data_IF_528703294308
#
_entry.id   IF_528703294308
#
_cell.length_a   1.000
_cell.length_b   1.000
_cell.length_c   1.000
_cell.angle_alpha   90.00
_cell.angle_beta   90.00
_cell.angle_gamma   90.00
#
_symmetry.space_group_name_H-M   'P 1'
#
loop_
_entity.id
_entity.type
_entity.pdbx_description
1 polymer ?
#
# COMPACT_ATOMS: atom_id res chain seq x y z
N UNK A 1 10.70 3.20 9.08
CA UNK A 1 9.96 3.12 8.27
C UNK A 1 9.26 1.92 8.14
N UNK A 2 7.80 1.58 7.19
CA UNK A 2 7.32 0.34 6.68
C UNK A 2 6.60 0.44 5.57
N UNK A 3 6.54 -0.77 4.55
CA UNK A 3 5.83 -0.86 3.35
C UNK A 3 5.15 -1.65 3.55
N UNK A 4 4.06 -1.85 2.76
CA UNK A 4 3.49 -2.71 3.09
C UNK A 4 2.47 -2.56 1.34
N UNK A 5 1.28 -3.59 1.23
CA UNK A 5 0.25 -3.78 0.28
C UNK A 5 -0.91 -4.75 0.50
N UNK A 6 -2.00 -4.38 0.00
CA UNK A 6 -3.34 -4.53 0.55
C UNK A 6 -4.72 -4.65 -0.74
N UNK A 7 -5.34 -5.49 -0.74
CA UNK A 7 -6.21 -5.56 -1.97
C UNK A 7 -7.60 -5.25 -1.07
N UNK A 8 -8.78 -5.10 -1.82
CA UNK A 8 -10.03 -5.18 -1.51
C UNK A 8 -10.19 -5.80 -0.52
N UNK A 9 -9.99 -7.37 -0.62
CA UNK A 9 -10.23 -8.67 -0.06
C UNK A 9 -9.25 -9.16 0.72
N UNK A 10 -7.86 -8.26 0.56
CA UNK A 10 -6.81 -9.27 1.83
C UNK A 10 -5.91 -8.04 2.28
N UNK A 11 -5.42 -8.28 3.50
CA UNK A 11 -4.26 -7.39 3.82
C UNK A 11 -3.01 -8.01 3.35
N UNK A 12 -2.39 -7.62 2.70
CA UNK A 12 -0.86 -8.75 2.21
C UNK A 12 0.45 -7.43 3.06
N UNK A 13 1.55 -8.51 3.23
CA UNK A 13 2.70 -8.38 3.73
C UNK A 13 2.38 -7.07 4.13
N UNK A 14 3.31 -6.69 5.69
CA UNK A 14 3.69 -5.59 6.11
C UNK A 14 4.81 -5.84 6.53
N UNK A 15 5.78 -4.72 6.46
CA UNK A 15 7.36 -4.98 5.91
C UNK A 15 8.43 -3.98 6.81
N UNK A 16 8.75 -3.83 7.88
CA UNK A 16 9.49 -3.03 8.25
C UNK A 16 10.89 -3.33 7.59
N UNK A 17 11.31 -1.74 7.25
CA UNK A 17 12.45 -1.16 6.76
C UNK A 17 13.42 -0.32 7.64
N UNK A 18 14.57 -0.70 7.63
CA UNK A 18 15.33 -0.57 9.15
C UNK A 18 16.06 0.80 8.51
N UNK A 19 16.14 1.45 7.15
CA UNK A 19 16.63 2.36 6.31
C UNK A 19 15.56 3.39 5.56
N UNK A 20 15.77 3.86 4.71
CA UNK A 20 15.56 5.18 3.99
C UNK A 20 14.98 4.26 3.06
N UNK A 21 14.03 3.93 2.58
CA UNK A 21 13.52 3.03 0.89
C UNK A 21 14.63 4.24 -0.49
N UNK A 22 15.05 3.04 -1.09
CA UNK A 22 15.53 3.58 -1.83
C UNK A 22 15.65 2.81 -3.11
N UNK A 23 15.46 3.13 -4.55
CA UNK A 23 15.16 2.25 -5.55
C UNK A 23 15.62 1.18 -5.87
N UNK A 24 17.25 0.68 -5.01
CA UNK A 24 17.33 -0.69 -4.90
C UNK A 24 16.26 -1.48 -3.91
N UNK A 25 16.44 -0.64 -2.78
CA UNK A 25 15.98 -1.77 -1.52
C UNK A 25 14.18 -1.77 -1.85
N UNK A 26 13.65 -0.43 -3.11
CA UNK A 26 12.54 -1.21 -3.05
C UNK A 26 11.84 -2.15 -4.21
N UNK A 27 13.48 -2.63 -5.28
CA UNK A 27 13.25 -3.67 -5.99
C UNK A 27 13.94 -4.52 -5.22
N UNK A 28 14.18 -4.92 -4.27
CA UNK A 28 14.34 -6.19 -3.45
C UNK A 28 13.07 -6.74 -2.90
N UNK A 29 12.08 -5.55 -2.90
CA UNK A 29 10.70 -6.19 -2.09
C UNK A 29 9.28 -6.50 -3.08
N UNK A 30 9.96 -5.69 -4.44
CA UNK A 30 8.81 -6.25 -5.80
C UNK A 30 8.62 -7.76 -5.87
N UNK A 31 10.13 -8.50 -6.16
CA UNK A 31 9.69 -9.59 -6.47
C UNK A 31 9.27 -10.62 -5.45
N UNK A 32 9.53 -10.65 -4.10
CA UNK A 32 9.54 -11.57 -2.91
C UNK A 32 8.16 -11.19 -2.77
N UNK A 33 7.57 -9.76 -2.11
CA UNK A 33 6.61 -9.58 -1.65
C UNK A 33 5.36 -9.07 -2.28
N UNK A 34 5.88 -8.10 -3.39
CA UNK A 34 5.15 -7.69 -4.30
C UNK A 34 4.38 -9.02 -5.26
N UNK A 35 4.78 -9.37 -6.28
CA UNK A 35 4.79 -10.13 -7.34
C UNK A 35 4.02 -11.75 -6.49
N UNK A 36 4.55 -12.20 -5.77
CA UNK A 36 3.79 -12.97 -4.96
C UNK A 36 2.25 -12.90 -4.47
N UNK A 37 2.15 -11.83 -3.85
CA UNK A 37 0.89 -11.34 -3.22
C UNK A 37 0.37 -11.17 -4.84
N UNK A 38 0.78 -10.23 -5.69
CA UNK A 38 -0.36 -10.41 -6.47
C UNK A 38 -0.66 -12.11 -7.23
N UNK A 39 -0.22 -12.57 -7.24
CA UNK A 39 -0.07 -14.10 -7.99
C UNK A 39 -0.95 -14.57 -6.91
N UNK A 40 -1.34 -14.79 -5.42
CA UNK A 40 -2.01 -15.40 -4.42
C UNK A 40 -3.53 -14.54 -4.95
N UNK A 41 -3.45 -13.29 -4.94
CA UNK A 41 -4.87 -12.77 -5.08
C UNK A 41 -5.75 -12.49 -6.28
N UNK A 42 -4.70 -12.29 -7.64
CA UNK A 42 -5.03 -12.39 -9.11
C UNK A 42 -4.32 -13.48 -10.03
N UNK A 43 -4.87 -14.32 -9.81
CA UNK A 43 -4.78 -15.93 -10.61
C UNK A 43 -4.93 -15.57 -11.67
N UNK A 44 -6.04 -14.71 -12.70
CA UNK A 44 -6.83 -14.36 -13.45
C UNK A 44 -5.82 -13.49 -14.51
N UNK A 45 -4.69 -12.97 -13.90
CA UNK A 45 -3.54 -11.94 -14.81
C UNK A 45 -4.33 -10.39 -14.86
N UNK A 46 -5.37 -10.19 -14.08
CA UNK A 46 -5.96 -8.72 -14.34
C UNK A 46 -5.90 -7.99 -13.32
N UNK A 47 -4.72 -8.46 -12.59
CA UNK A 47 -4.88 -7.11 -11.26
C UNK A 47 -4.02 -5.93 -11.81
N UNK A 48 -4.20 -5.06 -10.72
CA UNK A 48 -3.92 -3.90 -11.39
C UNK A 48 -3.22 -2.80 -10.07
N UNK A 49 -1.80 -2.74 -10.29
CA UNK A 49 -0.98 -2.53 -9.74
C UNK A 49 -0.84 -1.19 -9.37
N UNK A 50 -1.24 0.02 -8.19
CA UNK A 50 -1.51 1.47 -8.18
C UNK A 50 -0.19 1.61 -7.07
N UNK A 51 0.86 2.96 -7.15
CA UNK A 51 1.47 2.97 -6.49
C UNK A 51 1.83 4.79 -6.30
N UNK A 52 2.50 5.32 -4.92
CA UNK A 52 2.46 7.28 -5.29
C UNK A 52 4.17 7.28 -6.24
N UNK A 53 4.15 8.47 -6.50
CA UNK A 53 5.09 8.86 -7.38
C UNK A 53 6.38 8.94 -6.61
N UNK A 54 6.43 8.43 -5.25
CA UNK A 54 7.55 8.64 -4.53
C UNK A 54 8.69 8.15 -5.08
N UNK A 55 10.21 9.46 -5.23
CA UNK A 55 11.36 9.38 -5.60
C UNK A 55 12.19 7.72 -5.75
N UNK A 56 11.72 6.46 -4.88
CA UNK A 56 12.20 5.38 -4.88
C UNK A 56 11.21 4.29 -5.72
N UNK A 57 10.06 4.83 -6.18
CA UNK A 57 9.14 4.35 -6.80
C UNK A 57 9.20 4.65 -8.43
N UNK A 58 9.67 5.62 -8.61
CA UNK A 58 10.10 5.98 -9.62
C UNK A 58 11.04 6.60 -10.24
N UNK A 59 12.27 5.10 -9.51
CA UNK A 59 13.20 4.94 -10.30
C UNK A 59 13.61 3.86 -10.90
N UNK A 60 14.82 3.86 -12.11
CA UNK A 60 14.81 3.52 -13.09
C UNK A 60 14.92 1.72 -12.88
N UNK A 61 15.07 1.42 -11.71
CA UNK A 61 15.47 -0.08 -11.76
C UNK A 61 14.10 -0.58 -11.61
N UNK A 62 13.43 0.20 -10.45
CA UNK A 62 11.59 -0.16 -10.22
C UNK A 62 10.47 -0.27 -11.42
N UNK A 63 10.81 1.05 -12.15
CA UNK A 63 10.21 1.11 -13.30
C UNK A 63 10.48 0.27 -14.85
N UNK A 64 11.74 -0.60 -14.40
CA UNK A 64 12.01 -1.69 -15.42
C UNK A 64 11.44 -2.68 -14.70
N UNK A 65 11.07 -2.96 -13.80
CA UNK A 65 10.66 -4.19 -12.75
C UNK A 65 9.29 -4.68 -13.13
N UNK A 66 8.74 -2.95 -13.28
CA UNK A 66 7.07 -3.50 -13.36
C UNK A 66 6.98 -3.73 -14.41
N UNK A 67 7.50 -2.93 -16.07
CA UNK A 67 7.19 -3.18 -17.05
C UNK A 67 7.39 -4.86 -17.28
N UNK A 68 8.41 -5.15 -16.69
CA UNK A 68 9.27 -6.69 -17.67
C UNK A 68 8.11 -7.13 -16.58
N UNK A 69 7.30 -7.37 -15.84
CA UNK A 69 6.21 -7.97 -14.91
C UNK A 69 4.79 -7.91 -15.87
N UNK A 70 4.74 -7.01 -16.90
CA UNK A 70 2.98 -6.08 -17.48
C UNK A 70 2.32 -7.04 -17.91
N UNK A 71 3.19 -8.24 -18.22
CA UNK A 71 2.13 -9.64 -18.22
C UNK A 71 1.44 -9.91 -17.27
N UNK A 72 1.75 -9.43 -15.80
CA UNK A 72 1.51 -10.52 -14.67
C UNK A 72 0.19 -9.70 -14.29
N UNK A 73 0.54 -8.65 -14.06
CA UNK A 73 -0.10 -7.77 -13.66
C UNK A 73 -0.14 -6.15 -14.21
N UNK A 74 -1.44 -5.22 -14.52
CA UNK A 74 -1.09 -3.87 -15.39
C UNK A 74 -0.82 -2.89 -13.96
N UNK A 75 0.16 -2.15 -14.42
CA UNK A 75 0.87 -1.20 -14.00
C UNK A 75 0.23 0.11 -14.10
N UNK A 76 -1.11 1.06 -12.91
CA UNK A 76 -1.79 2.17 -12.87
C UNK A 76 -1.15 3.15 -12.04
N UNK A 77 -0.43 4.38 -13.59
CA UNK A 77 -0.04 5.08 -13.05
C UNK A 77 -0.73 6.35 -12.39
N UNK A 78 -0.76 6.72 -11.26
CA UNK A 78 -1.29 7.79 -10.36
C UNK A 78 -0.51 9.04 -11.02
N UNK A 79 -1.35 10.44 -11.38
CA UNK A 79 -0.92 11.86 -11.46
C UNK A 79 -0.56 12.95 -10.51
N UNK A 80 0.75 12.56 -10.23
CA UNK A 80 1.23 14.01 -9.66
C UNK A 80 0.22 14.59 -8.79
N UNK A 81 -0.56 15.32 -9.39
CA UNK A 81 -1.39 16.06 -8.97
C UNK A 81 -3.24 16.00 -8.72
N UNK A 82 -3.37 14.31 -8.35
CA UNK A 82 -4.42 14.19 -8.24
C UNK A 82 -4.84 14.37 -6.79
N UNK A 83 -5.67 13.77 -6.27
CA UNK A 83 -5.99 14.05 -4.43
C UNK A 83 -5.79 12.77 -4.39
N UNK A 84 -4.65 12.71 -3.15
CA UNK A 84 -4.14 11.48 -3.12
C UNK A 84 -5.39 10.80 -2.14
N UNK A 85 -5.63 9.51 -2.78
CA UNK A 85 -6.99 8.66 -2.36
C UNK A 85 -7.02 8.49 -0.63
N UNK A 86 -7.72 9.11 -0.41
CA UNK A 86 -8.29 9.74 0.90
C UNK A 86 -7.60 8.32 1.83
N UNK A 87 -8.29 7.21 1.63
CA UNK A 87 -8.23 6.17 2.31
C UNK A 87 -7.31 4.93 2.66
N UNK A 88 -5.89 5.39 2.13
CA UNK A 88 -4.37 5.16 2.98
C UNK A 88 -4.59 6.04 3.80
N UNK A 89 -4.86 7.13 4.11
CA UNK A 89 -4.60 7.83 5.30
C UNK A 89 -5.93 7.60 6.18
N UNK A 90 -6.95 6.92 5.19
CA UNK A 90 -7.99 6.38 6.70
C UNK A 90 -7.66 4.90 7.42
N UNK A 91 -6.99 4.69 6.52
CA UNK A 91 -6.05 3.28 7.39
C UNK A 91 -5.41 3.38 8.07
N UNK A 92 -3.91 4.31 7.82
CA UNK A 92 -2.72 4.81 8.60
C UNK A 92 -3.37 5.86 9.80
N UNK A 93 -4.69 6.34 9.79
CA UNK A 93 -5.16 7.31 10.73
C UNK A 93 -5.66 6.07 11.75
N UNK A 94 -6.39 4.87 11.35
CA UNK A 94 -7.16 3.76 12.14
C UNK A 94 -5.76 2.94 12.69
N UNK A 95 -4.64 2.90 12.27
CA UNK A 95 -3.44 2.44 12.66
C UNK A 95 -2.52 3.14 14.18
N UNK A 96 -2.50 4.52 13.22
CA UNK A 96 -1.74 5.29 14.54
C UNK A 96 -3.17 5.64 15.85
N UNK A 97 -4.08 5.40 15.77
CA UNK A 97 -5.10 5.37 16.49
C UNK A 97 -4.88 4.26 17.40
N UNK A 98 -4.86 2.89 16.81
CA UNK A 98 -4.61 1.65 17.44
C UNK A 98 -3.67 1.87 18.83
N UNK A 99 -2.23 2.13 18.06
CA UNK A 99 -1.12 2.26 18.56
C UNK A 99 -1.18 3.57 19.85
N UNK A 100 -2.09 4.94 20.03
CA UNK A 100 -1.92 6.01 20.54
C UNK A 100 -3.58 5.28 21.80
N UNK A 101 -3.88 4.43 21.59
CA UNK A 101 -4.90 3.70 22.14
C UNK A 101 -4.18 2.28 23.04
N UNK A 102 -3.55 2.07 22.52
CA UNK A 102 -3.46 0.63 23.06
C UNK A 102 -2.33 1.05 24.80
N UNK A 103 -2.70 -0.16 25.29
CA UNK A 103 -2.52 -0.56 26.88
C UNK A 103 -2.08 -1.64 27.23
N UNK A 104 -0.40 -1.48 27.40
CA UNK A 104 -0.23 -0.50 28.17
C UNK A 104 0.56 0.16 26.95
N UNK A 105 1.38 1.52 26.99
CA UNK A 105 1.97 2.48 25.69
C UNK A 105 3.02 1.49 25.54
N UNK A 106 3.32 1.89 23.74
CA UNK A 106 4.25 1.24 23.11
C UNK A 106 5.64 1.78 23.90
N UNK A 107 6.37 1.37 24.53
CA UNK A 107 7.44 1.73 25.11
C UNK A 107 8.85 1.83 24.14
N UNK A 108 8.96 0.81 23.25
CA UNK A 108 10.11 0.67 22.48
C UNK A 108 9.33 0.62 20.82
N UNK A 109 10.48 0.71 19.84
CA UNK A 109 10.83 0.83 18.65
C UNK A 109 10.12 -0.62 18.77
N UNK A 110 10.28 -1.69 18.91
CA UNK A 110 9.40 -3.34 18.72
C UNK A 110 8.38 -3.46 18.99
N UNK A 111 7.99 -2.95 20.36
CA UNK A 111 6.31 -2.24 20.81
C UNK A 111 5.48 -2.00 19.99
N UNK A 112 5.77 -1.12 19.26
CA UNK A 112 5.18 -0.25 18.80
C UNK A 112 5.04 -0.93 16.91
N UNK A 113 6.16 -1.47 16.78
CA UNK A 113 6.28 -2.58 15.38
C UNK A 113 5.23 -3.99 15.71
N UNK A 114 4.90 -4.47 17.09
CA UNK A 114 4.27 -5.41 17.34
C UNK A 114 2.99 -5.33 17.08
N UNK A 115 2.72 -3.88 17.73
CA UNK A 115 1.34 -3.33 17.53
C UNK A 115 0.86 -3.53 16.30
N UNK A 116 1.49 -2.60 15.79
CA UNK A 116 1.00 -2.24 14.33
C UNK A 116 0.81 -3.22 13.43
N UNK A 117 1.39 -4.27 13.26
CA UNK A 117 1.44 -5.47 12.48
C UNK A 117 -0.06 -6.21 13.12
N UNK A 118 0.06 -6.52 14.32
CA UNK A 118 -0.93 -7.10 15.02
C UNK A 118 -2.24 -6.28 14.30
N UNK A 119 -2.44 -5.22 14.20
CA UNK A 119 -3.40 -4.65 13.91
C UNK A 119 -3.58 -4.52 12.57
N UNK A 120 -2.62 -4.67 11.37
CA UNK A 120 -2.67 -4.43 10.42
C UNK A 120 -3.60 -6.16 10.04
N UNK A 121 -3.03 -6.84 10.75
CA UNK A 121 -3.15 -8.59 10.61
C UNK A 121 -5.01 -8.59 10.91
N UNK A 122 -5.42 -7.52 11.91
CA UNK A 122 -6.82 -7.59 12.51
C UNK A 122 -7.74 -6.94 11.78
N UNK A 123 -7.62 -5.81 10.66
CA UNK A 123 -7.99 -5.29 9.85
C UNK A 123 -9.32 -6.29 9.28
N UNK A 124 -10.29 -5.97 9.68
CA UNK A 124 -11.42 -6.43 8.68
C UNK A 124 -11.47 -6.51 7.20
N UNK A 125 -11.88 -7.20 6.58
CA UNK A 125 -11.62 -6.54 5.05
C UNK A 125 -13.02 -6.19 4.40
N UNK A 126 -13.90 -5.88 5.50
CA UNK A 126 -15.24 -5.07 5.80
C UNK A 126 -14.80 -3.69 5.46
N UNK A 127 -13.74 -3.46 6.24
CA UNK A 127 -13.13 -1.85 6.72
C UNK A 127 -12.94 -1.52 5.55
N UNK A 128 -11.99 -2.34 4.19
CA UNK A 128 -11.20 -2.46 3.57
C UNK A 128 -12.34 -1.97 2.08
N UNK A 129 -13.22 -2.76 2.08
CA UNK A 129 -14.99 -2.83 1.39
C UNK A 129 -15.20 -1.22 1.14
N UNK A 130 -15.56 -0.76 2.85
CA UNK A 130 -16.17 0.37 2.84
C UNK A 130 -15.52 1.75 2.13
N UNK A 131 -13.95 1.84 2.39
CA UNK A 131 -13.32 2.75 2.31
C UNK A 131 -13.18 2.41 0.54
N UNK A 132 -13.16 1.47 0.03
CA UNK A 132 -13.03 1.94 -1.40
C UNK A 132 -14.64 1.80 -1.63
N UNK A 133 -15.74 1.50 -1.52
CA UNK A 133 -16.71 1.91 -1.24
C UNK A 133 -17.47 3.52 -0.96
N UNK A 134 -16.43 3.99 -0.45
CA UNK A 134 -16.77 5.41 0.04
C UNK A 134 -16.05 6.29 -0.62
N UNK A 135 -15.03 5.67 -1.89
CA UNK A 135 -14.17 6.18 -2.71
C UNK A 135 -15.03 7.59 -3.32
N UNK A 136 -13.82 8.93 -3.49
CA UNK A 136 -14.92 10.55 -3.90
C UNK A 136 -15.09 10.35 -5.65
N UNK A 137 -16.45 10.24 -5.97
CA UNK A 137 -16.97 10.29 -7.19
C UNK A 137 -15.42 10.71 -8.19
N UNK A 138 -15.18 11.66 -8.53
CA UNK A 138 -13.74 12.22 -8.74
C UNK A 138 -13.03 11.79 -9.13
N UNK A 139 -12.45 10.39 -7.95
CA UNK A 139 -11.33 9.30 -8.18
C UNK A 139 -12.09 7.90 -8.70
N UNK A 140 -12.95 7.68 -8.67
CA UNK A 140 -13.97 6.73 -9.05
C UNK A 140 -13.88 7.59 -10.75
N UNK A 141 -14.38 8.19 -10.73
CA UNK A 141 -14.45 8.72 -12.57
C UNK A 141 -13.40 9.11 -13.03
N UNK A 142 -12.03 9.26 -12.73
CA UNK A 142 -11.18 9.46 -13.11
C UNK A 142 -10.10 7.81 -13.35
N UNK A 143 -10.02 6.99 -12.47
CA UNK A 143 -9.73 5.68 -12.43
C UNK A 143 -10.85 4.72 -13.79
N UNK A 144 -12.08 5.26 -13.81
CA UNK A 144 -12.72 4.77 -14.76
C UNK A 144 -12.23 5.36 -16.39
N UNK A 145 -11.97 6.77 -16.69
CA UNK A 145 -11.45 6.96 -17.97
C UNK A 145 -10.19 6.94 -18.20
N UNK A 146 -9.61 6.20 -17.44
CA UNK A 146 -7.98 5.69 -17.53
C UNK A 146 -7.88 4.25 -17.87
N UNK A 147 -8.97 3.38 -17.86
CA UNK A 147 -9.08 2.39 -18.46
C UNK A 147 -8.74 1.25 -17.07
N UNK A 148 -8.78 1.71 -15.73
CA UNK A 148 -8.37 0.89 -14.79
C UNK A 148 -9.90 0.52 -14.30
N UNK A 149 -10.82 1.11 -14.69
CA UNK A 149 -12.33 0.46 -14.00
C UNK A 149 -13.15 0.36 -14.97
N UNK A 150 -13.23 -1.26 -14.84
CA UNK A 150 -14.73 -1.95 -15.48
C UNK A 150 -15.10 -2.46 -14.10
N UNK A 151 -14.37 -2.43 -13.08
CA UNK A 151 -14.74 -2.57 -11.70
C UNK A 151 -13.75 -2.13 -10.83
N UNK A 152 -14.87 -1.19 -9.62
CA UNK A 152 -13.90 -0.67 -8.31
C UNK A 152 -13.21 -1.18 -7.36
N UNK A 153 -14.16 -2.77 -7.81
CA UNK A 153 -13.16 -4.03 -6.94
C UNK A 153 -11.89 -4.18 -7.73
N UNK A 154 -11.55 -4.06 -9.05
CA UNK A 154 -10.53 -4.62 -9.05
C UNK A 154 -9.10 -3.29 -8.95
N UNK A 155 -9.46 -2.27 -8.57
CA UNK A 155 -8.26 -1.93 -8.00
C UNK A 155 -7.66 -1.91 -6.93
N UNK A 156 -6.33 -2.66 -6.92
CA UNK A 156 -5.94 -3.53 -6.02
C UNK A 156 -4.51 -2.54 -5.97
N UNK A 157 -4.23 -1.71 -5.43
CA UNK A 157 -3.24 -1.73 -3.83
C UNK A 157 -3.03 -0.07 -4.03
N UNK A 158 -2.62 0.35 -2.62
CA UNK A 158 -2.26 1.69 -2.05
C UNK A 158 -0.97 1.63 -1.19
N UNK A 159 0.09 2.42 -2.01
CA UNK A 159 1.19 2.40 -1.27
C UNK A 159 1.18 4.11 -0.53
N UNK A 160 1.91 4.02 0.43
CA UNK A 160 2.92 5.11 1.05
C UNK A 160 3.16 4.68 1.73
N UNK A 161 4.44 4.89 2.09
CA UNK A 161 5.68 4.90 3.19
C UNK A 161 5.09 5.63 3.97
N UNK A 162 5.76 4.79 5.21
CA UNK A 162 5.45 5.39 6.53
C UNK A 162 6.88 6.06 7.02
N UNK A 163 6.82 7.53 6.24
CA UNK A 163 7.61 8.18 6.72
C UNK A 163 7.02 9.67 7.31
N UNK A 164 6.68 9.28 8.74
CA UNK A 164 6.47 10.63 8.77
C UNK A 164 6.86 10.30 10.49
N UNK A 165 7.40 12.20 10.99
CA UNK A 165 8.53 11.97 12.37
C UNK A 165 7.67 11.14 13.42
N UNK A 166 6.23 10.85 13.36
CA UNK A 166 5.69 10.20 14.62
C UNK A 166 5.73 8.79 14.35
N UNK A 167 6.33 7.85 13.02
CA UNK A 167 6.60 6.55 13.13
C UNK A 167 8.18 6.00 12.84
N UNK A 168 8.84 7.18 12.69
CA UNK A 168 10.34 6.81 12.86
C UNK A 168 10.49 5.72 14.16
N UNK A 169 11.23 4.81 14.14
CA UNK A 169 11.69 3.53 14.63
C UNK A 169 13.08 4.18 15.20
N UNK A 170 13.87 4.93 14.52
CA UNK A 170 15.21 4.96 14.81
C UNK A 170 15.08 6.44 15.81
N UNK A 171 15.85 5.49 16.78
CA UNK A 171 16.29 6.17 18.30
C UNK A 171 17.26 7.49 17.76
#
# INVERSE_FOLDING_TARGET
MVWDVCSWRYMGPLIRLETTLTGYRYLSILPYHLHSFISIVHFDGLGQFQQDNATPHESRVATKWLQEHSSDFRHFHWPTKSPEMNFIEDIRDALLHSVDNGSPPSRTPMDLWTVLKNEWCELPPRYLQILVESMPHPVAALLCVRGALHDIRQLYQFFRLFSGNHMSFDH
#
